data_IF_151419305672
#
_entry.id   IF_151419305672
#
_cell.length_a   1.000
_cell.length_b   1.000
_cell.length_c   1.000
_cell.angle_alpha   90.00
_cell.angle_beta   90.00
_cell.angle_gamma   90.00
#
_symmetry.space_group_name_H-M   'P 1'
#
loop_
_entity.id
_entity.type
_entity.pdbx_description
1 polymer ?
#
# COMPACT_ATOMS: atom_id res chain seq x y z
N UNK A 1 33.11 15.28 12.77
CA UNK A 1 33.62 14.42 11.37
C UNK A 1 32.26 14.51 10.64
N UNK A 2 32.49 14.82 9.12
CA UNK A 2 30.44 14.79 8.73
C UNK A 2 30.09 13.30 8.92
N UNK A 3 30.95 12.16 9.66
CA UNK A 3 29.95 10.76 8.92
C UNK A 3 28.56 10.39 9.52
N UNK A 4 27.73 11.05 10.61
CA UNK A 4 26.80 10.82 10.60
C UNK A 4 25.83 11.94 10.13
N UNK A 5 26.31 12.88 9.04
CA UNK A 5 25.38 13.36 8.35
C UNK A 5 25.55 13.13 7.13
N UNK A 6 26.62 12.55 6.61
CA UNK A 6 26.85 11.26 5.11
C UNK A 6 26.09 10.08 5.53
N UNK A 7 25.60 9.39 7.06
CA UNK A 7 24.95 8.39 7.31
C UNK A 7 23.38 9.03 7.47
N UNK A 8 23.24 9.97 7.49
CA UNK A 8 21.76 10.32 7.22
C UNK A 8 21.43 9.98 5.87
N UNK A 9 22.24 10.93 4.94
CA UNK A 9 21.71 11.12 3.80
C UNK A 9 22.08 10.06 2.86
N UNK A 10 23.05 9.17 3.40
CA UNK A 10 22.53 7.87 2.99
C UNK A 10 21.38 7.21 3.19
N UNK A 11 20.96 7.05 4.23
CA UNK A 11 19.60 6.45 4.91
C UNK A 11 18.71 6.72 3.81
N UNK A 12 18.76 8.21 3.73
CA UNK A 12 17.66 9.18 2.50
C UNK A 12 17.74 8.27 1.62
N UNK A 13 18.95 8.62 0.69
CA UNK A 13 19.07 8.16 -0.42
C UNK A 13 18.59 6.45 -0.44
N UNK A 14 19.01 5.91 0.08
CA UNK A 14 18.63 4.23 0.21
C UNK A 14 16.71 4.22 0.44
N UNK A 15 16.49 4.79 1.40
CA UNK A 15 14.60 4.94 1.34
C UNK A 15 14.08 5.48 -0.08
N UNK A 16 14.76 6.35 -0.43
CA UNK A 16 14.22 6.69 -2.14
C UNK A 16 14.28 5.70 -3.05
N UNK A 17 15.31 5.34 -2.89
CA UNK A 17 15.82 4.35 -4.33
C UNK A 17 15.46 2.91 -4.28
N UNK A 18 14.74 2.63 -2.71
CA UNK A 18 14.32 0.99 -2.40
C UNK A 18 13.52 0.61 -3.53
N UNK A 19 14.12 -0.11 -3.90
CA UNK A 19 12.71 -1.35 -4.30
C UNK A 19 11.99 -2.24 -4.01
N UNK A 20 11.60 -2.14 -2.45
CA UNK A 20 10.86 -2.68 -2.00
C UNK A 20 9.20 -2.10 -2.02
N UNK A 21 8.45 -3.40 -2.36
CA UNK A 21 7.09 -2.95 -2.48
C UNK A 21 6.49 -1.92 -1.03
N UNK A 22 5.86 -1.07 -1.96
CA UNK A 22 4.85 -0.23 -0.84
C UNK A 22 3.66 -0.58 -0.67
N UNK A 23 2.90 -1.04 -1.84
CA UNK A 23 1.52 -1.77 -1.94
C UNK A 23 1.66 -2.72 -2.70
N UNK A 24 0.65 -3.73 -1.70
CA UNK A 24 0.44 -5.27 -2.02
C UNK A 24 -0.97 -5.28 -2.40
N UNK A 25 -1.25 -5.73 -3.83
CA UNK A 25 -2.51 -5.71 -4.24
C UNK A 25 -3.28 -7.50 -3.76
N UNK A 26 -4.61 -7.32 -3.59
CA UNK A 26 -5.24 -8.09 -3.38
C UNK A 26 -6.68 -8.43 -4.22
N UNK A 27 -6.82 -9.85 -4.48
CA UNK A 27 -8.33 -9.88 -4.89
C UNK A 27 -8.22 -11.01 -6.22
N UNK A 28 -9.30 -11.31 -6.85
CA UNK A 28 -9.25 -12.45 -7.50
C UNK A 28 -8.55 -13.89 -7.17
N UNK A 29 -8.97 -14.02 -6.17
CA UNK A 29 -7.64 -15.50 -5.12
C UNK A 29 -6.48 -15.25 -5.51
N UNK A 30 -5.91 -14.01 -5.46
CA UNK A 30 -4.20 -14.05 -5.29
C UNK A 30 -4.27 -13.06 -4.15
N UNK A 31 -3.10 -12.64 -3.63
CA UNK A 31 -2.80 -12.06 -2.78
C UNK A 31 -0.94 -11.90 -3.04
N UNK A 32 -0.49 -10.11 -2.96
CA UNK A 32 0.80 -10.40 -3.17
C UNK A 32 1.50 -10.28 -1.27
N UNK A 33 0.30 -10.59 -0.28
CA UNK A 33 0.82 -10.83 0.79
C UNK A 33 0.89 -12.07 1.56
N UNK A 34 0.22 -12.04 3.01
CA UNK A 34 -0.54 -13.16 3.79
C UNK A 34 -0.24 -12.71 5.25
N UNK A 35 -1.18 -13.52 6.06
CA UNK A 35 -1.38 -13.62 7.02
C UNK A 35 -0.11 -13.05 8.07
N UNK A 36 1.22 -13.67 7.56
CA UNK A 36 2.35 -13.90 8.38
C UNK A 36 3.01 -12.02 8.32
N UNK A 37 2.36 -11.52 7.42
CA UNK A 37 2.68 -9.86 7.34
C UNK A 37 2.03 -8.73 7.98
N UNK A 38 1.41 -9.29 9.23
CA UNK A 38 0.78 -8.37 10.14
C UNK A 38 1.93 -7.25 10.55
N UNK A 39 2.82 -7.18 10.77
CA UNK A 39 3.66 -5.79 10.97
C UNK A 39 3.52 -4.97 10.08
N UNK A 40 3.50 -5.34 8.86
CA UNK A 40 3.76 -4.52 7.46
C UNK A 40 2.75 -4.43 6.96
N UNK A 41 1.81 -5.16 6.96
CA UNK A 41 0.24 -4.77 6.14
C UNK A 41 -0.95 -4.35 7.65
N UNK A 42 -0.73 -4.32 8.59
CA UNK A 42 -1.57 -4.55 9.38
C UNK A 42 -2.34 -5.55 9.24
N UNK A 43 -3.30 -5.44 11.01
CA UNK A 43 -3.97 -6.77 11.33
C UNK A 43 -5.21 -7.20 9.60
N UNK A 44 -5.68 -6.06 9.65
CA UNK A 44 -6.83 -5.85 8.39
C UNK A 44 -6.66 -6.47 7.12
N UNK A 45 -5.37 -5.78 6.69
CA UNK A 45 -4.33 -6.31 5.09
C UNK A 45 -3.82 -7.62 5.08
N UNK A 46 -3.24 -7.84 6.47
CA UNK A 46 -2.83 -9.33 6.14
C UNK A 46 -3.99 -10.41 5.81
N UNK A 47 -5.08 -10.14 7.06
CA UNK A 47 -6.01 -10.89 6.89
C UNK A 47 -6.83 -11.51 5.48
N UNK A 48 -7.14 -9.77 4.92
CA UNK A 48 -7.27 -9.60 3.53
C UNK A 48 -6.61 -10.58 2.26
N UNK A 49 -5.57 -10.49 2.58
CA UNK A 49 -4.47 -11.17 1.77
C UNK A 49 -4.41 -12.35 1.99
N UNK A 50 -4.55 -13.13 3.24
CA UNK A 50 -4.84 -14.62 3.20
C UNK A 50 -6.13 -15.14 3.31
N UNK A 51 -7.18 -14.53 3.12
CA UNK A 51 -8.87 -14.59 2.45
C UNK A 51 -8.33 -14.70 1.20
N UNK A 52 -8.05 -13.81 0.12
CA UNK A 52 -7.95 -13.76 -1.09
C UNK A 52 -6.91 -15.15 -1.42
N UNK A 53 -5.92 -15.19 -1.03
CA UNK A 53 -5.19 -16.18 -1.21
C UNK A 53 -5.28 -17.32 -1.29
N UNK A 54 -6.49 -18.01 -0.14
CA UNK A 54 -6.77 -19.19 0.04
C UNK A 54 -8.38 -19.19 -0.49
N UNK A 55 -8.37 -18.44 -1.59
CA UNK A 55 -9.58 -18.26 -2.30
C UNK A 55 -11.21 -17.80 -2.03
N UNK A 56 -11.15 -17.35 -0.58
CA UNK A 56 -12.40 -17.10 -0.34
C UNK A 56 -12.97 -15.06 -1.20
N UNK A 57 -13.82 -15.21 -1.64
CA UNK A 57 -14.12 -13.86 -2.64
C UNK A 57 -14.09 -12.84 -1.48
N UNK A 58 -12.97 -11.87 -2.26
CA UNK A 58 -12.37 -10.95 -1.35
C UNK A 58 -12.67 -9.77 -2.45
N UNK A 59 -13.64 -8.60 -2.05
CA UNK A 59 -13.20 -7.51 -3.50
C UNK A 59 -12.02 -7.04 -3.23
N UNK A 60 -11.57 -6.80 -4.67
CA UNK A 60 -9.98 -6.51 -5.22
C UNK A 60 -9.76 -5.18 -4.97
N UNK A 61 -8.79 -5.06 -3.99
CA UNK A 61 -7.76 -3.79 -3.05
C UNK A 61 -6.26 -3.77 -2.82
N UNK A 62 -5.89 -3.21 -2.41
CA UNK A 62 -4.41 -3.01 -1.95
C UNK A 62 -4.23 -2.33 -0.62
N UNK A 63 -3.22 -3.01 -0.39
CA UNK A 63 -2.45 -2.17 1.45
C UNK A 63 -1.54 -1.05 0.85
N UNK A 64 -1.09 -0.23 1.59
CA UNK A 64 0.03 0.42 1.49
C UNK A 64 0.15 -0.08 3.04
N UNK A 65 1.68 -0.21 2.97
CA UNK A 65 2.61 -0.71 4.03
C UNK A 65 3.02 0.21 5.14
N UNK A 66 2.93 -0.33 6.47
CA UNK A 66 3.42 0.31 7.35
C UNK A 66 4.31 1.24 7.40
N UNK A 67 5.46 0.36 6.43
CA UNK A 67 6.50 1.47 5.92
C UNK A 67 6.66 2.70 5.71
N UNK A 68 5.46 2.72 4.87
CA UNK A 68 5.30 4.09 4.58
C UNK A 68 5.08 5.58 5.78
N UNK A 69 4.13 4.60 6.94
CA UNK A 69 4.12 5.79 7.92
C UNK A 69 5.62 6.48 8.24
N UNK A 70 6.36 5.26 8.77
CA UNK A 70 7.93 6.04 8.94
C UNK A 70 8.43 6.31 7.81
N UNK A 71 8.34 6.17 6.29
CA UNK A 71 9.01 7.33 5.46
C UNK A 71 8.58 8.50 5.38
N UNK A 72 7.29 8.43 5.69
CA UNK A 72 6.42 9.93 5.50
C UNK A 72 6.95 10.74 6.86
N UNK A 73 7.17 10.12 7.90
CA UNK A 73 7.99 10.79 8.56
C UNK A 73 9.39 11.26 9.09
N UNK A 74 10.30 10.71 8.01
CA UNK A 74 11.74 11.01 7.59
C UNK A 74 11.55 11.92 6.40
N UNK A 75 10.82 11.63 5.30
CA UNK A 75 11.25 12.41 3.97
C UNK A 75 10.17 13.46 4.24
N UNK A 76 8.73 13.22 4.23
CA UNK A 76 7.81 14.27 4.53
C UNK A 76 6.90 13.42 3.16
N UNK A 77 5.77 14.78 3.50
CA UNK A 77 4.66 14.24 2.37
C UNK A 77 5.35 14.60 0.88
N UNK A 78 5.50 15.18 0.47
CA UNK A 78 5.95 15.55 -1.44
C UNK A 78 6.89 14.00 -1.53
N UNK A 79 7.31 13.44 -0.85
CA UNK A 79 8.42 12.50 -1.36
C UNK A 79 7.93 11.26 -1.48
N UNK A 80 7.11 10.96 -0.28
CA UNK A 80 5.93 9.82 -0.20
C UNK A 80 5.35 9.46 -1.34
N UNK A 81 4.83 10.81 -1.52
CA UNK A 81 3.30 10.98 -2.44
C UNK A 81 4.47 10.51 -3.74
N UNK A 82 5.20 11.57 -4.21
CA UNK A 82 5.71 11.25 -5.59
C UNK A 82 6.58 9.53 -5.91
N UNK A 83 7.01 8.71 -4.50
CA UNK A 83 7.32 7.66 -4.92
C UNK A 83 6.31 6.42 -5.07
N UNK A 84 4.88 6.60 -3.87
CA UNK A 84 4.09 6.02 -4.05
C UNK A 84 2.78 6.24 -5.18
N UNK A 85 3.06 6.97 -5.81
CA UNK A 85 1.87 7.69 -7.11
C UNK A 85 1.71 6.40 -8.69
N UNK A 86 2.94 5.75 -8.76
CA UNK A 86 3.41 5.04 -9.83
C UNK A 86 2.34 3.95 -9.13
N UNK A 87 2.92 3.35 -7.96
CA UNK A 87 2.70 2.11 -7.82
C UNK A 87 1.16 1.95 -7.55
N UNK A 88 0.47 3.01 -6.62
CA UNK A 88 -1.03 3.43 -6.65
C UNK A 88 -1.95 3.41 -7.66
N UNK A 89 -1.12 3.70 -8.74
CA UNK A 89 -1.76 3.93 -10.10
C UNK A 89 -1.96 2.34 -10.99
N UNK A 90 -0.63 2.15 -10.46
CA UNK A 90 -1.19 0.42 -10.88
C UNK A 90 -2.19 -0.54 -10.21
N UNK A 91 -1.69 -0.12 -8.89
CA UNK A 91 -3.08 -1.21 -8.09
C UNK A 91 -4.65 -0.89 -8.69
N UNK A 92 -4.70 0.62 -9.13
CA UNK A 92 -6.16 1.09 -9.07
C UNK A 92 -6.66 0.17 -11.01
N UNK A 93 -5.47 0.52 -11.43
CA UNK A 93 -5.18 -0.14 -13.05
C UNK A 93 -5.84 -1.72 -12.79
N UNK A 94 -4.97 -2.28 -11.66
CA UNK A 94 -5.60 -3.62 -11.76
C UNK A 94 -6.67 -3.60 -11.01
N UNK A 95 -7.52 -2.69 -10.45
CA UNK A 95 -8.77 -3.17 -9.66
C UNK A 95 -9.58 -2.89 -10.58
N UNK A 96 -9.77 -2.43 -11.51
CA UNK A 96 -10.28 -1.63 -12.72
C UNK A 96 -10.45 -3.17 -13.81
N UNK A 97 -9.04 -3.68 -13.94
CA UNK A 97 -9.25 -4.47 -14.93
C UNK A 97 -10.10 -5.90 -14.58
N UNK A 98 -10.41 -6.14 -12.83
CA UNK A 98 -10.63 -7.53 -12.24
C UNK A 98 -12.22 -6.84 -12.10
N UNK A 99 -12.70 -5.50 -11.89
CA UNK A 99 -13.75 -5.10 -11.78
C UNK A 99 -14.98 -4.92 -13.32
N UNK A 100 -13.72 -4.34 -13.96
CA UNK A 100 -14.84 -3.98 -15.70
C UNK A 100 -15.15 -2.43 -15.55
N UNK A 101 -14.83 -2.02 -14.86
CA UNK A 101 -15.33 -0.84 -14.22
C UNK A 101 -14.24 0.31 -13.95
N UNK A 102 -14.40 1.54 -14.37
CA UNK A 102 -13.05 2.52 -14.17
C UNK A 102 -13.32 3.59 -13.13
N UNK A 103 -12.54 3.82 -12.10
CA UNK A 103 -12.27 4.55 -11.25
C UNK A 103 -12.54 6.35 -11.93
N UNK A 104 -13.84 6.82 -11.57
CA UNK A 104 -14.41 8.35 -11.77
C UNK A 104 -14.78 7.96 -12.88
N UNK A 105 -15.68 6.99 -13.23
CA UNK A 105 -16.06 7.12 -14.31
C UNK A 105 -17.47 7.14 -13.99
N UNK A 106 -18.15 8.02 -15.50
CA UNK A 106 -19.42 9.15 -14.53
C UNK A 106 -20.89 8.05 -14.82
N UNK A 107 -21.01 7.02 -15.53
CA UNK A 107 -21.92 6.56 -15.82
C UNK A 107 -21.72 5.01 -14.92
N UNK A 108 -20.83 4.10 -14.57
CA UNK A 108 -20.37 3.49 -13.76
C UNK A 108 -19.03 3.22 -12.87
N UNK A 109 -19.33 4.14 -12.16
CA UNK A 109 -18.18 4.49 -11.40
C UNK A 109 -17.38 3.33 -10.47
N UNK A 110 -16.28 2.42 -10.96
CA UNK A 110 -15.65 1.99 -9.39
C UNK A 110 -15.69 2.70 -8.04
N UNK A 111 -16.49 2.12 -7.11
CA UNK A 111 -16.61 2.63 -5.72
C UNK A 111 -15.29 2.15 -5.15
N UNK A 112 -14.92 2.41 -4.26
CA UNK A 112 -12.95 2.28 -3.45
C UNK A 112 -13.55 2.61 -2.20
N UNK A 113 -13.63 1.91 -1.20
CA UNK A 113 -13.26 2.04 0.36
C UNK A 113 -12.10 1.93 0.83
N UNK A 114 -12.05 3.33 1.80
CA UNK A 114 -10.58 3.41 1.92
C UNK A 114 -10.47 3.31 3.55
N UNK A 115 -9.57 2.38 3.82
CA UNK A 115 -9.78 2.38 5.72
C UNK A 115 -8.29 2.30 6.30
N UNK A 116 -8.30 2.67 7.52
CA UNK A 116 -6.49 2.86 8.33
C UNK A 116 -6.55 1.90 8.82
N UNK A 117 -5.11 1.39 8.87
CA UNK A 117 -4.52 0.25 9.35
C UNK A 117 -3.73 0.75 10.97
N UNK A 118 -4.08 1.90 11.18
CA UNK A 118 -2.88 1.92 12.63
C UNK A 118 -4.02 0.90 13.47
N UNK A 119 -3.07 0.73 14.43
CA UNK A 119 -3.03 0.08 15.61
C UNK A 119 -4.29 0.53 16.54
N UNK A 120 -4.05 1.89 16.73
CA UNK A 120 -5.20 2.03 17.80
C UNK A 120 -6.34 2.67 16.60
N UNK A 121 -7.70 2.27 15.99
CA UNK A 121 -8.84 2.15 15.42
C UNK A 121 -9.15 3.60 15.52
N UNK A 122 -8.98 4.39 14.34
CA UNK A 122 -9.39 5.94 14.86
C UNK A 122 -10.99 5.67 13.88
N UNK A 123 -11.70 6.31 15.04
CA UNK A 123 -13.09 6.23 14.99
C UNK A 123 -13.52 7.55 14.43
N UNK A 124 -14.04 7.54 13.50
CA UNK A 124 -14.49 8.49 12.75
C UNK A 124 -16.12 8.87 12.59
#
# INVERSE_FOLDING_TARGET
MYKNFGTQKLQKMELMTETKPRVYTFGNKKAEGDSSMKNLLGGKGANLAEMSAIGIPVPPGFTITTEVCTEYNLLGKDAVIGFLEEEVQEAIENIENIMGTKFGDKENPLLISVRSGARVSMQE
#
